data_IF_641575977008
#
_entry.id   IF_641575977008
#
_cell.length_a   1.000
_cell.length_b   1.000
_cell.length_c   1.000
_cell.angle_alpha   90.00
_cell.angle_beta   90.00
_cell.angle_gamma   90.00
#
_symmetry.space_group_name_H-M   'P 1'
#
loop_
_entity.id
_entity.type
_entity.pdbx_description
1 polymer ?
#
# COMPACT_ATOMS: atom_id res chain seq x y z
N UNK A 1 13.57 16.52 39.35
CA UNK A 1 13.04 17.48 39.20
C UNK A 1 14.26 18.42 38.43
N UNK A 2 14.01 19.16 37.62
CA UNK A 2 15.10 19.81 36.43
C UNK A 2 14.45 21.10 36.51
N UNK A 3 15.45 22.23 37.44
CA UNK A 3 15.26 23.46 37.42
C UNK A 3 15.38 24.11 36.41
N UNK A 4 14.77 25.21 35.86
CA UNK A 4 14.70 25.64 34.84
C UNK A 4 14.40 27.33 34.75
N UNK A 5 14.82 27.73 35.97
CA UNK A 5 14.66 29.04 36.02
C UNK A 5 15.88 30.15 36.56
N UNK A 6 15.63 31.39 36.43
CA UNK A 6 16.85 32.45 36.50
C UNK A 6 17.26 32.41 37.94
N UNK A 7 18.88 32.00 38.28
CA UNK A 7 19.25 32.35 40.11
C UNK A 7 20.22 33.72 39.72
N UNK A 8 20.38 34.25 40.70
CA UNK A 8 20.92 35.14 41.04
C UNK A 8 21.56 35.46 42.10
N UNK A 9 23.35 35.67 42.08
CA UNK A 9 23.85 35.10 42.90
C UNK A 9 24.92 37.13 43.09
N UNK A 10 24.85 37.30 44.43
CA UNK A 10 24.91 38.55 45.15
C UNK A 10 26.21 38.43 45.89
N UNK A 11 27.07 38.88 45.48
CA UNK A 11 28.79 39.07 46.33
C UNK A 11 28.30 40.68 46.66
N UNK A 12 28.96 40.64 47.68
CA UNK A 12 28.79 41.54 48.75
C UNK A 12 29.85 41.62 49.53
N UNK A 13 30.73 43.26 49.41
CA UNK A 13 31.80 42.96 50.07
C UNK A 13 31.75 44.73 51.27
N UNK A 14 31.98 44.21 52.36
CA UNK A 14 32.10 45.53 53.41
C UNK A 14 33.11 46.33 53.52
N UNK A 15 32.80 47.80 53.01
CA UNK A 15 34.10 48.40 53.59
C UNK A 15 33.84 49.44 54.25
N UNK A 16 34.95 50.60 54.45
CA UNK A 16 34.93 52.12 54.99
C UNK A 16 33.31 52.91 54.59
N UNK A 17 33.09 52.68 53.13
CA UNK A 17 31.91 54.08 52.59
C UNK A 17 30.86 52.80 51.98
N UNK A 18 30.39 51.43 53.13
CA UNK A 18 29.23 50.97 52.81
C UNK A 18 29.56 49.31 52.10
N UNK A 19 28.52 48.87 51.82
CA UNK A 19 28.70 47.46 51.18
C UNK A 19 28.79 48.08 50.06
N UNK A 20 29.80 47.34 48.64
CA UNK A 20 29.58 47.52 47.56
C UNK A 20 28.77 45.97 47.56
N UNK A 21 28.30 46.24 46.76
CA UNK A 21 26.97 44.63 46.25
C UNK A 21 27.73 44.47 44.14
N UNK A 22 27.48 43.43 43.69
CA UNK A 22 27.51 42.63 42.50
C UNK A 22 26.71 41.52 42.03
N UNK A 23 26.12 41.58 40.93
CA UNK A 23 25.29 40.34 40.68
C UNK A 23 25.57 39.80 39.32
N UNK A 24 25.46 38.61 39.79
CA UNK A 24 25.67 37.76 38.27
C UNK A 24 24.43 36.45 38.14
N UNK A 25 23.83 36.69 36.96
CA UNK A 25 22.48 35.60 36.91
C UNK A 25 22.97 34.52 36.02
N UNK A 26 22.12 33.49 36.81
CA UNK A 26 22.69 32.15 36.04
C UNK A 26 21.06 32.00 35.65
N UNK A 27 21.16 31.27 34.27
CA UNK A 27 19.88 31.08 33.76
C UNK A 27 19.86 29.09 33.04
N UNK A 28 19.24 28.58 34.35
CA UNK A 28 19.08 27.35 33.44
C UNK A 28 18.34 26.95 32.48
N UNK A 29 18.75 26.46 31.48
CA UNK A 29 17.81 26.28 29.96
C UNK A 29 17.16 24.49 29.89
N UNK A 30 16.23 24.40 30.22
CA UNK A 30 15.60 22.98 30.25
C UNK A 30 16.17 21.99 29.13
N UNK A 31 15.77 20.61 29.31
CA UNK A 31 17.04 19.51 28.30
C UNK A 31 15.90 19.58 27.22
N UNK A 32 16.14 19.71 25.93
CA UNK A 32 15.23 19.33 25.19
C UNK A 32 14.54 18.11 24.95
N UNK A 33 13.50 17.97 24.63
CA UNK A 33 13.05 16.66 24.61
C UNK A 33 12.48 15.90 23.34
N UNK A 34 12.59 14.10 23.13
CA UNK A 34 12.86 13.20 22.26
C UNK A 34 11.58 13.82 21.29
N UNK A 35 11.62 13.88 20.01
CA UNK A 35 10.92 14.43 18.95
C UNK A 35 9.88 13.16 19.10
N UNK A 36 8.28 13.49 19.27
CA UNK A 36 7.20 12.88 18.81
C UNK A 36 6.67 12.98 17.76
N UNK A 37 6.58 11.93 16.55
CA UNK A 37 5.49 12.30 15.10
C UNK A 37 3.86 12.03 15.61
N UNK A 38 3.05 12.81 15.13
CA UNK A 38 1.77 12.92 15.18
C UNK A 38 1.19 11.87 14.45
N UNK A 39 1.80 11.28 13.56
CA UNK A 39 1.45 10.19 12.53
C UNK A 39 1.85 8.45 13.63
N UNK A 40 2.75 8.74 14.85
CA UNK A 40 3.24 7.42 15.38
C UNK A 40 4.10 7.59 15.07
N UNK A 41 4.65 6.14 15.33
CA UNK A 41 6.19 5.29 14.31
C UNK A 41 6.17 4.85 13.43
N UNK A 42 4.74 4.52 12.87
CA UNK A 42 4.80 3.86 11.72
C UNK A 42 3.48 4.34 11.11
N UNK A 43 3.71 3.98 9.76
CA UNK A 43 2.41 4.24 8.65
C UNK A 43 2.22 3.33 7.02
N UNK A 44 1.40 2.71 6.62
CA UNK A 44 1.27 1.97 5.87
C UNK A 44 0.79 3.29 4.68
N UNK A 45 1.13 2.86 3.09
CA UNK A 45 0.50 3.72 2.13
C UNK A 45 0.59 3.00 0.68
N UNK A 46 -0.28 3.46 0.01
CA UNK A 46 0.01 2.42 -1.72
C UNK A 46 0.95 3.19 -2.65
N UNK A 47 1.72 2.41 -3.03
CA UNK A 47 2.60 3.06 -4.02
C UNK A 47 1.29 4.12 -5.36
N UNK A 48 2.33 4.84 -5.44
CA UNK A 48 1.71 6.16 -6.22
C UNK A 48 2.49 7.56 -5.89
N UNK A 49 2.74 9.15 -6.78
CA UNK A 49 3.32 9.99 -6.23
C UNK A 49 2.15 10.72 -5.53
N UNK A 50 2.64 10.93 -4.70
CA UNK A 50 1.76 12.02 -3.48
C UNK A 50 3.19 12.99 -2.45
N UNK A 51 2.16 14.21 -2.00
CA UNK A 51 3.18 14.78 -0.95
C UNK A 51 2.32 14.83 0.40
N UNK A 52 3.37 13.88 1.39
CA UNK A 52 2.56 13.82 2.88
C UNK A 52 3.65 14.82 3.27
N UNK A 53 3.31 15.06 4.75
CA UNK A 53 3.78 16.26 5.75
C UNK A 53 3.73 14.94 6.90
N UNK A 54 5.04 15.18 7.36
CA UNK A 54 5.69 14.14 8.45
C UNK A 54 5.66 15.12 9.44
N UNK A 55 4.34 15.19 10.73
CA UNK A 55 5.36 16.49 11.42
C UNK A 55 5.35 15.78 13.17
N UNK A 56 6.13 16.52 13.22
CA UNK A 56 6.89 16.22 14.79
C UNK A 56 6.75 17.41 15.87
N UNK A 57 6.56 16.89 17.12
CA UNK A 57 7.25 17.80 18.35
C UNK A 57 7.79 17.18 19.11
N UNK A 58 8.48 18.61 20.04
CA UNK A 58 9.93 17.99 21.06
C UNK A 58 9.53 19.37 21.75
N UNK A 59 8.94 18.83 23.29
CA UNK A 59 9.52 20.00 23.96
C UNK A 59 10.73 20.74 24.39
N UNK A 60 11.00 22.17 24.59
CA UNK A 60 12.06 22.72 24.65
C UNK A 60 13.02 23.23 23.42
N UNK A 61 12.29 22.66 22.40
CA UNK A 61 13.38 22.36 21.12
C UNK A 61 13.24 24.34 20.46
N UNK A 62 14.24 23.98 20.14
CA UNK A 62 14.84 25.52 19.43
C UNK A 62 14.44 25.37 17.70
N UNK A 63 13.78 23.92 17.20
CA UNK A 63 13.65 23.44 16.03
C UNK A 63 13.85 22.20 15.40
N UNK A 64 12.89 21.52 14.83
CA UNK A 64 12.97 20.41 14.16
C UNK A 64 13.70 20.39 12.94
N UNK A 65 14.35 19.54 12.46
CA UNK A 65 14.75 19.00 10.99
C UNK A 65 14.14 17.77 11.00
N UNK A 66 14.47 17.54 9.62
CA UNK A 66 14.12 15.71 9.25
C UNK A 66 14.96 15.40 7.97
N UNK A 67 15.03 13.92 8.18
CA UNK A 67 15.92 13.28 7.03
C UNK A 67 14.95 12.29 5.89
N UNK A 68 15.39 11.54 5.15
CA UNK A 68 14.91 10.68 4.50
C UNK A 68 15.80 9.79 4.40
N UNK A 69 15.83 8.20 4.51
CA UNK A 69 16.97 7.52 4.33
C UNK A 69 17.35 7.35 3.04
N UNK A 70 18.67 6.52 3.10
CA UNK A 70 18.94 6.45 1.77
C UNK A 70 18.73 6.24 0.36
N UNK A 71 18.01 4.67 0.74
CA UNK A 71 16.86 4.15 0.02
C UNK A 71 15.95 4.97 -1.01
N UNK A 72 15.14 5.31 -0.35
CA UNK A 72 14.33 6.42 -0.55
C UNK A 72 14.49 7.57 -1.79
N UNK A 73 15.79 8.25 -1.23
CA UNK A 73 16.26 9.38 -1.63
C UNK A 73 16.95 8.95 -3.06
N UNK A 74 17.54 7.60 -3.38
CA UNK A 74 17.70 6.75 -4.29
C UNK A 74 17.28 6.98 -5.29
N UNK A 75 15.41 5.98 -4.54
CA UNK A 75 14.69 6.29 -5.80
C UNK A 75 13.99 7.30 -6.10
N UNK A 76 14.43 8.52 -5.84
CA UNK A 76 14.18 9.65 -6.72
C UNK A 76 13.06 9.92 -5.72
N UNK A 77 12.57 9.74 -4.27
CA UNK A 77 11.72 10.80 -3.54
C UNK A 77 12.76 12.00 -2.65
N UNK A 78 11.80 12.76 -2.42
CA UNK A 78 12.41 14.03 -1.75
C UNK A 78 11.81 14.36 -0.39
N UNK A 79 12.82 14.92 0.19
CA UNK A 79 11.66 15.61 1.90
C UNK A 79 12.80 16.98 1.85
N UNK A 80 11.82 17.91 2.09
CA UNK A 80 11.39 19.67 2.74
C UNK A 80 12.04 19.17 4.10
N UNK A 81 13.36 19.51 4.85
CA UNK A 81 14.26 19.24 6.05
C UNK A 81 13.07 20.25 6.91
N UNK A 82 12.77 20.93 6.58
CA UNK A 82 12.34 22.26 7.42
C UNK A 82 10.72 22.05 7.95
N UNK A 83 10.43 20.99 6.92
CA UNK A 83 8.61 20.76 7.49
C UNK A 83 8.28 19.39 7.26
N UNK A 84 9.22 18.37 7.22
CA UNK A 84 8.81 17.06 6.84
C UNK A 84 7.82 16.55 5.66
N UNK A 85 7.79 17.65 4.45
CA UNK A 85 7.18 17.15 4.01
C UNK A 85 8.29 16.31 2.78
N UNK A 86 7.68 15.10 2.81
CA UNK A 86 8.01 14.09 1.38
C UNK A 86 7.18 13.85 0.58
N UNK A 87 8.12 14.14 -0.96
CA UNK A 87 7.11 14.20 -2.30
C UNK A 87 7.69 12.39 -2.53
N UNK A 88 6.82 11.61 -2.58
CA UNK A 88 6.71 10.10 -3.08
C UNK A 88 6.79 10.05 -4.64
N UNK A 89 7.71 9.12 -5.42
CA UNK A 89 7.52 9.25 -6.88
C UNK A 89 6.56 8.30 -6.78
N UNK A 90 5.99 8.02 -8.15
CA UNK A 90 4.94 7.01 -8.49
C UNK A 90 5.51 5.63 -8.43
N UNK A 91 6.78 5.31 -8.88
CA UNK A 91 7.28 3.64 -9.01
C UNK A 91 7.71 3.39 -7.52
N UNK A 92 8.23 4.28 -6.56
CA UNK A 92 8.37 3.72 -5.42
C UNK A 92 8.05 3.30 -5.04
N UNK A 93 8.24 1.61 -4.19
CA UNK A 93 7.73 0.75 -3.07
C UNK A 93 8.85 0.40 -2.48
N UNK A 94 8.39 -0.14 -0.58
CA UNK A 94 9.17 -0.56 0.48
C UNK A 94 9.09 0.69 1.27
N UNK A 95 10.22 0.53 2.18
CA UNK A 95 10.46 1.00 3.44
C UNK A 95 10.78 2.61 3.12
N UNK A 96 10.37 4.04 3.45
CA UNK A 96 10.84 5.22 3.82
C UNK A 96 10.75 5.72 5.19
N UNK A 97 12.34 6.03 5.34
CA UNK A 97 12.26 6.12 6.88
C UNK A 97 12.45 7.45 7.05
N UNK A 98 11.71 8.49 8.02
CA UNK A 98 12.09 9.65 7.91
C UNK A 98 12.44 9.71 9.61
N UNK A 99 13.48 10.46 9.60
CA UNK A 99 13.85 10.87 11.19
C UNK A 99 13.71 12.33 11.51
N UNK A 100 13.21 12.57 12.59
CA UNK A 100 13.28 14.04 13.10
C UNK A 100 14.16 14.15 14.15
N UNK A 101 15.06 15.45 14.27
CA UNK A 101 16.11 16.02 14.96
C UNK A 101 15.60 17.05 15.24
N UNK A 102 15.07 16.83 17.09
CA UNK A 102 14.88 18.36 17.65
C UNK A 102 15.98 19.10 18.37
N UNK A 103 16.52 19.81 17.85
CA UNK A 103 17.89 21.36 18.20
C UNK A 103 17.36 21.65 19.77
N UNK A 104 18.41 22.04 21.05
CA UNK A 104 18.53 22.46 21.71
C UNK A 104 19.06 22.39 23.29
N UNK A 105 18.68 22.33 24.07
CA UNK A 105 20.09 22.09 25.15
C UNK A 105 20.09 20.31 25.71
N UNK A 106 21.46 19.85 25.36
CA UNK A 106 21.42 18.82 25.31
C UNK A 106 21.12 17.73 24.50
N UNK A 107 20.65 18.75 23.04
CA UNK A 107 20.72 18.00 22.18
C UNK A 107 21.21 17.85 21.15
N UNK A 108 20.95 16.73 19.32
CA UNK A 108 20.16 16.95 19.12
C UNK A 108 19.47 15.60 19.79
N UNK A 109 18.21 15.77 19.66
CA UNK A 109 17.37 14.20 20.52
C UNK A 109 16.93 13.76 18.72
N UNK A 110 16.66 12.67 19.00
CA UNK A 110 15.95 12.04 17.50
C UNK A 110 14.64 10.74 17.70
N UNK A 111 13.80 10.75 16.98
CA UNK A 111 12.88 9.98 16.62
C UNK A 111 12.64 9.51 15.28
N UNK A 112 12.11 8.46 14.65
CA UNK A 112 11.70 7.95 13.32
C UNK A 112 10.57 7.81 13.10
N UNK A 113 10.03 7.95 12.00
CA UNK A 113 8.65 7.54 11.68
C UNK A 113 9.02 6.68 10.42
N UNK A 114 8.37 5.13 10.25
CA UNK A 114 8.79 4.29 9.46
C UNK A 114 7.47 4.09 8.58
N UNK A 115 7.55 4.30 6.91
CA UNK A 115 6.15 4.50 6.32
C UNK A 115 6.78 3.04 5.20
N UNK A 116 5.54 2.01 5.32
CA UNK A 116 5.65 0.72 4.25
C UNK A 116 4.86 1.18 3.16
N UNK A 117 5.50 1.14 2.00
CA UNK A 117 4.45 1.69 0.30
C UNK A 117 4.83 0.27 -0.17
N UNK A 118 3.42 -0.15 -0.52
CA UNK A 118 2.72 -1.23 -1.39
C UNK A 118 2.92 -1.25 -2.29
N UNK A 119 3.48 -2.48 -2.92
CA UNK A 119 3.20 -2.12 -4.38
C UNK A 119 1.82 -2.22 -4.94
N UNK A 120 1.55 -1.63 -6.12
CA UNK A 120 -0.16 -1.68 -7.08
C UNK A 120 0.19 -2.99 -7.16
N UNK A 121 -1.67 -3.27 -6.85
CA UNK A 121 -2.05 -5.00 -7.71
C UNK A 121 -1.71 -4.72 -9.03
N UNK A 122 -1.52 -6.05 -9.37
CA UNK A 122 -0.95 -6.18 -10.86
C UNK A 122 -2.40 -6.23 -11.85
N UNK A 123 -2.59 -6.54 -12.98
CA UNK A 123 -3.70 -6.91 -13.63
C UNK A 123 -3.40 -8.35 -13.53
N UNK A 124 -4.96 -9.68 -13.12
CA UNK A 124 -4.94 -11.00 -13.52
C UNK A 124 -4.84 -11.22 -15.01
N UNK A 125 -3.77 -12.23 -14.93
CA UNK A 125 -3.35 -12.95 -16.14
C UNK A 125 -3.84 -14.23 -15.77
N UNK A 126 -4.94 -15.04 -16.75
CA UNK A 126 -5.34 -15.97 -16.66
C UNK A 126 -4.21 -17.34 -17.17
N UNK A 127 -4.36 -18.38 -16.72
CA UNK A 127 -3.52 -19.54 -16.48
C UNK A 127 -3.79 -20.33 -18.22
N UNK A 128 -5.18 -20.27 -18.95
CA UNK A 128 -5.55 -20.41 -20.10
C UNK A 128 -5.42 -19.18 -21.36
N UNK A 129 -4.99 -18.26 -20.75
CA UNK A 129 -4.84 -16.88 -21.53
C UNK A 129 -5.99 -15.98 -21.61
N UNK A 130 -6.21 -14.96 -22.60
CA UNK A 130 -7.58 -14.61 -22.86
C UNK A 130 -8.55 -15.15 -23.09
N UNK A 131 -8.45 -16.23 -24.01
CA UNK A 131 -9.80 -17.35 -24.88
C UNK A 131 -9.34 -18.75 -24.87
N UNK A 132 -10.29 -19.26 -24.66
CA UNK A 132 -10.60 -21.04 -24.93
C UNK A 132 -12.13 -21.51 -25.48
N UNK A 133 -11.80 -22.66 -26.18
CA UNK A 133 -12.95 -23.16 -26.48
C UNK A 133 -13.51 -24.38 -25.88
N UNK A 134 -14.44 -24.76 -25.86
CA UNK A 134 -14.58 -26.66 -25.53
C UNK A 134 -16.35 -26.70 -25.93
N UNK A 135 -16.21 -28.13 -26.07
CA UNK A 135 -17.53 -28.48 -26.96
C UNK A 135 -18.96 -28.57 -25.83
N UNK A 136 -19.83 -28.54 -26.22
CA UNK A 136 -20.72 -28.74 -25.41
C UNK A 136 -21.49 -29.70 -25.12
N UNK A 137 -21.74 -29.33 -23.70
CA UNK A 137 -21.90 -31.08 -22.62
C UNK A 137 -21.70 -30.40 -20.81
N UNK A 138 -22.32 -31.09 -19.71
CA UNK A 138 -22.16 -30.83 -18.87
C UNK A 138 -20.73 -30.89 -18.28
N UNK A 139 -19.86 -30.39 -17.91
CA UNK A 139 -18.57 -30.57 -17.25
C UNK A 139 -18.63 -29.13 -16.12
N UNK A 140 -17.63 -29.60 -15.42
CA UNK A 140 -16.86 -28.55 -14.47
C UNK A 140 -15.26 -28.24 -15.01
N UNK A 141 -14.92 -26.59 -15.05
CA UNK A 141 -13.66 -26.09 -15.34
C UNK A 141 -13.08 -25.32 -14.78
N UNK A 142 -12.29 -25.63 -13.66
CA UNK A 142 -11.90 -24.40 -13.27
C UNK A 142 -10.69 -23.47 -13.95
N UNK A 143 -10.92 -22.06 -13.72
CA UNK A 143 -10.39 -20.82 -14.77
C UNK A 143 -9.31 -20.41 -13.72
N UNK A 144 -8.26 -20.93 -13.62
CA UNK A 144 -7.25 -19.96 -12.28
C UNK A 144 -6.67 -18.60 -13.12
N UNK A 145 -6.34 -17.56 -12.43
CA UNK A 145 -5.60 -16.29 -12.93
C UNK A 145 -4.67 -16.06 -11.60
N UNK A 146 -3.64 -15.44 -11.99
CA UNK A 146 -2.56 -14.84 -10.81
C UNK A 146 -2.76 -13.46 -11.11
N UNK A 147 -1.82 -12.52 -10.00
CA UNK A 147 -1.93 -11.40 -10.16
C UNK A 147 -0.56 -10.82 -9.34
N UNK A 148 0.30 -10.19 -9.56
CA UNK A 148 1.44 -9.75 -8.67
C UNK A 148 0.82 -8.61 -7.97
N UNK A 149 1.42 -8.80 -6.56
CA UNK A 149 1.09 -8.10 -5.36
C UNK A 149 -0.45 -8.14 -4.87
N UNK A 150 -1.22 -8.89 -5.36
CA UNK A 150 -2.51 -8.94 -5.06
C UNK A 150 -2.39 -9.70 -3.47
N UNK A 151 -3.62 -9.71 -2.73
CA UNK A 151 -4.06 -9.99 -1.89
C UNK A 151 -4.94 -11.14 -1.67
N UNK A 152 -5.92 -11.33 -2.77
CA UNK A 152 -6.46 -11.55 -3.17
C UNK A 152 -7.51 -12.23 -4.45
N UNK A 153 -8.03 -13.01 -5.34
CA UNK A 153 -8.47 -13.09 -6.51
C UNK A 153 -9.82 -13.94 -6.34
N UNK A 154 -11.04 -12.91 -6.76
CA UNK A 154 -12.22 -13.50 -6.95
C UNK A 154 -12.78 -13.69 -8.32
N UNK A 155 -13.93 -14.80 -8.62
CA UNK A 155 -14.33 -14.47 -9.81
C UNK A 155 -15.81 -14.42 -10.01
N UNK A 156 -16.36 -13.89 -11.27
CA UNK A 156 -17.68 -13.97 -11.30
C UNK A 156 -17.77 -14.62 -13.18
N UNK A 157 -19.02 -14.95 -13.45
CA UNK A 157 -19.37 -14.89 -14.90
C UNK A 157 -20.44 -14.43 -15.05
N UNK A 158 -20.35 -13.82 -16.07
CA UNK A 158 -21.31 -12.76 -16.88
C UNK A 158 -23.17 -13.94 -16.65
N UNK A 159 -23.85 -12.68 -17.04
CA UNK A 159 -25.56 -12.91 -16.78
C UNK A 159 -25.81 -13.65 -17.58
N UNK A 160 -25.70 -13.80 -18.80
CA UNK A 160 -25.74 -14.66 -19.86
C UNK A 160 -25.94 -16.58 -19.52
N UNK A 161 -24.44 -16.41 -19.41
CA UNK A 161 -24.14 -17.69 -18.78
C UNK A 161 -25.25 -18.02 -17.69
N UNK A 162 -25.07 -17.39 -16.81
CA UNK A 162 -25.89 -17.48 -15.61
C UNK A 162 -26.96 -17.98 -15.52
N UNK A 163 -27.66 -17.11 -16.49
CA UNK A 163 -29.30 -17.51 -17.40
C UNK A 163 -29.44 -18.51 -17.90
N UNK A 164 -28.27 -19.46 -18.35
CA UNK A 164 -27.59 -20.29 -19.35
C UNK A 164 -27.88 -21.35 -18.26
N UNK A 165 -28.14 -21.34 -16.93
CA UNK A 165 -28.18 -22.31 -15.99
C UNK A 165 -26.17 -22.55 -15.14
N UNK A 166 -25.52 -21.82 -16.15
CA UNK A 166 -24.21 -22.30 -15.69
C UNK A 166 -23.91 -21.52 -14.23
N UNK A 167 -22.52 -22.18 -13.43
CA UNK A 167 -22.33 -21.51 -12.14
C UNK A 167 -20.75 -21.42 -11.80
N UNK A 168 -20.48 -20.37 -11.48
CA UNK A 168 -19.04 -20.27 -11.13
C UNK A 168 -18.80 -20.64 -9.45
N UNK A 169 -17.64 -20.80 -9.01
CA UNK A 169 -17.18 -20.60 -7.67
C UNK A 169 -16.06 -19.41 -7.34
N UNK A 170 -16.57 -18.58 -6.81
CA UNK A 170 -16.17 -17.26 -6.63
C UNK A 170 -15.02 -17.30 -6.13
N UNK A 171 -14.71 -18.48 -5.33
CA UNK A 171 -13.04 -18.38 -4.91
C UNK A 171 -11.73 -19.00 -5.46
N UNK A 172 -12.28 -20.14 -5.94
CA UNK A 172 -11.70 -20.76 -6.94
C UNK A 172 -11.73 -20.86 -8.74
N UNK A 173 -13.00 -20.00 -9.13
CA UNK A 173 -13.26 -20.05 -10.58
C UNK A 173 -13.59 -21.16 -11.13
N UNK A 174 -14.12 -22.03 -10.43
CA UNK A 174 -14.86 -23.43 -11.21
C UNK A 174 -15.99 -23.08 -11.23
N UNK A 175 -15.86 -23.23 -12.76
CA UNK A 175 -17.51 -23.23 -13.83
C UNK A 175 -17.70 -24.40 -13.97
N UNK A 176 -19.48 -24.61 -13.65
CA UNK A 176 -19.80 -25.58 -13.72
C UNK A 176 -20.71 -25.31 -15.21
N UNK A 177 -20.50 -25.94 -16.64
CA UNK A 177 -21.76 -25.83 -17.69
C UNK A 177 -22.88 -26.37 -17.71
N UNK A 178 -24.03 -26.13 -17.64
CA UNK A 178 -25.19 -26.98 -18.43
C UNK A 178 -24.92 -27.40 -19.37
N UNK A 179 -25.36 -28.68 -19.80
CA UNK A 179 -25.20 -29.44 -20.61
C UNK A 179 -25.86 -29.18 -22.11
N UNK A 180 -26.96 -27.96 -21.89
CA UNK A 180 -27.61 -27.47 -23.33
C UNK A 180 -27.27 -25.72 -23.09
N UNK A 181 -26.04 -25.80 -22.83
CA UNK A 181 -25.29 -24.39 -22.60
C UNK A 181 -24.48 -24.44 -24.17
N UNK A 182 -24.64 -23.35 -24.36
CA UNK A 182 -23.63 -22.55 -26.74
C UNK A 182 -23.56 -21.29 -26.29
N UNK A 183 -22.59 -20.78 -26.99
CA UNK A 183 -22.42 -19.32 -26.74
C UNK A 183 -21.19 -19.12 -26.21
N UNK A 184 -21.03 -18.24 -25.83
CA UNK A 184 -19.78 -17.18 -25.37
C UNK A 184 -20.19 -17.32 -23.58
N UNK A 185 -19.16 -17.64 -22.95
CA UNK A 185 -19.14 -17.43 -21.95
C UNK A 185 -17.89 -16.22 -20.96
N UNK A 186 -18.47 -15.49 -20.55
CA UNK A 186 -16.52 -14.56 -19.71
C UNK A 186 -16.81 -14.38 -18.60
N UNK A 187 -15.82 -14.83 -18.05
CA UNK A 187 -15.38 -15.16 -16.30
C UNK A 187 -14.02 -14.09 -16.29
N UNK A 188 -14.55 -13.18 -15.46
CA UNK A 188 -14.19 -12.41 -15.00
C UNK A 188 -12.94 -12.31 -13.70
N UNK A 189 -11.80 -12.40 -13.45
CA UNK A 189 -11.34 -12.48 -12.41
C UNK A 189 -11.08 -11.06 -11.86
N UNK A 190 -10.72 -10.76 -10.45
CA UNK A 190 -10.63 -9.42 -9.69
C UNK A 190 -9.69 -9.84 -8.60
N UNK A 191 -8.82 -8.91 -8.77
CA UNK A 191 -7.30 -9.05 -7.80
C UNK A 191 -7.45 -8.19 -6.99
N UNK A 192 -7.48 -8.41 -5.65
CA UNK A 192 -7.80 -7.13 -4.82
C UNK A 192 -6.49 -7.04 -4.37
N UNK A 193 -5.84 -5.51 -4.08
CA UNK A 193 -4.48 -4.58 -3.25
C UNK A 193 -4.51 -3.45 -3.70
N UNK A 194 -3.30 -3.28 -3.42
CA UNK A 194 -3.26 -1.36 -3.71
C UNK A 194 -3.69 -1.00 -4.65
N UNK A 195 -4.42 0.20 -4.55
CA UNK A 195 -4.67 0.53 -5.78
C UNK A 195 -5.80 0.05 -6.68
N UNK A 196 -6.08 -1.33 -6.51
CA UNK A 196 -7.24 -2.16 -7.32
C UNK A 196 -8.76 -2.08 -6.82
N UNK A 197 -9.13 -2.71 -6.94
CA UNK A 197 -9.13 -3.87 -7.75
C UNK A 197 -8.52 -3.91 -9.37
N UNK A 198 -8.17 -4.72 -9.44
CA UNK A 198 -7.96 -5.33 -11.10
C UNK A 198 -8.68 -5.80 -11.82
N UNK A 199 -8.94 -5.85 -13.21
CA UNK A 199 -9.58 -7.47 -13.23
C UNK A 199 -9.21 -7.53 -14.65
N UNK A 200 -9.36 -8.96 -15.14
CA UNK A 200 -9.25 -9.13 -16.29
C UNK A 200 -10.39 -10.49 -16.75
N UNK A 201 -10.67 -10.22 -18.10
CA UNK A 201 -11.59 -11.61 -18.66
C UNK A 201 -11.01 -12.41 -19.27
N UNK A 202 -11.72 -13.88 -19.36
CA UNK A 202 -11.19 -14.74 -20.02
C UNK A 202 -12.56 -15.24 -20.76
N UNK A 203 -12.51 -15.47 -21.82
CA UNK A 203 -13.62 -15.32 -22.78
C UNK A 203 -14.11 -17.17 -23.21
N UNK A 204 -14.89 -17.73 -22.80
CA UNK A 204 -14.95 -19.39 -23.46
C UNK A 204 -16.63 -19.30 -24.17
N UNK A 205 -15.73 -19.91 -25.28
CA UNK A 205 -16.81 -20.18 -26.53
C UNK A 205 -17.31 -21.54 -26.60
N UNK A 206 -18.16 -22.28 -26.64
CA UNK A 206 -18.83 -23.36 -26.18
C UNK A 206 -19.79 -23.74 -27.46
N UNK A 207 -19.06 -24.24 -28.13
CA UNK A 207 -19.24 -24.74 -29.14
C UNK A 207 -20.78 -25.89 -29.64
N UNK A 208 -21.18 -26.10 -30.40
CA UNK A 208 -22.65 -27.20 -30.55
C UNK A 208 -21.80 -28.64 -31.00
N UNK A 209 -22.34 -29.42 -29.94
CA UNK A 209 -22.18 -31.14 -30.60
C UNK A 209 -22.48 -31.30 -32.45
N UNK A 210 -21.33 -32.20 -32.81
CA UNK A 210 -22.10 -32.82 -33.55
C UNK A 210 -23.22 -32.89 -33.61
N UNK A 211 -24.20 -33.40 -35.00
CA UNK A 211 -25.58 -34.24 -34.48
C UNK A 211 -24.34 -35.91 -35.07
N UNK A 212 -25.72 -37.19 -34.73
CA UNK A 212 -25.16 -38.33 -35.70
C UNK A 212 -25.37 -38.19 -37.15
N UNK A 213 -24.48 -38.66 -37.81
CA UNK A 213 -24.25 -38.95 -39.16
C UNK A 213 -25.20 -39.88 -39.46
N UNK A 214 -26.05 -39.33 -40.78
CA UNK A 214 -27.27 -40.63 -41.07
C UNK A 214 -27.03 -40.88 -42.59
N UNK A 215 -27.35 -42.17 -42.87
CA UNK A 215 -26.83 -42.21 -44.38
C UNK A 215 -28.33 -41.67 -44.65
N UNK A 216 -28.53 -41.67 -45.96
CA UNK A 216 -30.10 -41.00 -46.63
C UNK A 216 -30.60 -42.71 -47.50
N UNK A 217 -29.72 -43.80 -47.47
CA UNK A 217 -30.14 -44.76 -47.92
C UNK A 217 -29.85 -46.10 -46.41
N UNK A 218 -30.18 -45.19 -45.30
CA UNK A 218 -30.20 -46.00 -44.09
C UNK A 218 -29.42 -46.65 -44.14
N UNK A 219 -28.75 -47.44 -42.45
CA UNK A 219 -27.67 -47.97 -41.79
C UNK A 219 -27.26 -49.74 -42.84
N UNK A 220 -28.12 -50.29 -43.68
CA UNK A 220 -27.46 -51.03 -44.80
C UNK A 220 -28.00 -50.56 -45.88
N UNK A 221 -27.74 -51.07 -46.94
CA UNK A 221 -28.30 -51.77 -48.47
C UNK A 221 -28.06 -52.67 -48.62
N UNK A 222 -28.66 -54.04 -49.45
CA UNK A 222 -28.46 -54.43 -50.52
C UNK A 222 -28.61 -54.50 -52.08
N UNK A 223 -27.84 -54.79 -52.53
CA UNK A 223 -27.41 -54.96 -54.11
C UNK A 223 -28.04 -56.21 -54.53
#
# INVERSE_FOLDING_TARGET
ASWNETSIITASANGCNGPSTSTHTVTTTPTVGTPSFIAGATSIRCQGAETVVYDATAAYTTGITYTLNAASLGAGNTIVAATGSVNYVAGWSGTSTITASAAGCNGPKTAVHSVTITPTVGTPVFAFGAASARCQGANTVTYTAGATNSTGITYSLDAASISGGNTIVSTTGAVTYDAAWTGASVITASASGCNGPKTADHTVTNNLTVGATTFAMGASSTR
#
